data_IF_410128518407
#
_entry.id   IF_410128518407
#
_cell.length_a   1.000
_cell.length_b   1.000
_cell.length_c   1.000
_cell.angle_alpha   90.00
_cell.angle_beta   90.00
_cell.angle_gamma   90.00
#
_symmetry.space_group_name_H-M   'P 1'
#
loop_
_entity.id
_entity.type
_entity.pdbx_description
1 polymer ?
#
# COMPACT_ATOMS: atom_id res chain seq x y z
N UNK A 1 24.88 14.79 -2.18
CA UNK A 1 23.70 14.36 -2.31
C UNK A 1 23.53 13.06 -1.37
N UNK A 2 22.93 13.23 -0.49
CA UNK A 2 22.74 12.13 0.54
C UNK A 2 21.42 11.60 0.22
N UNK A 3 21.39 10.39 0.00
CA UNK A 3 20.82 9.26 -0.42
C UNK A 3 20.14 8.16 0.70
N UNK A 4 20.79 8.51 1.84
CA UNK A 4 20.63 7.90 2.82
C UNK A 4 19.40 8.06 3.96
N UNK A 5 18.84 7.38 3.57
CA UNK A 5 16.98 7.05 4.45
C UNK A 5 17.88 7.78 6.31
N UNK A 6 16.94 8.38 6.45
CA UNK A 6 16.79 8.65 8.19
C UNK A 6 16.40 7.59 8.77
N UNK A 7 16.58 7.05 9.59
CA UNK A 7 16.19 6.13 10.62
C UNK A 7 14.52 6.09 10.94
N UNK A 8 13.79 7.33 10.76
CA UNK A 8 12.88 7.51 11.03
C UNK A 8 12.42 7.14 9.68
N UNK A 9 12.71 7.52 8.44
CA UNK A 9 12.26 7.08 7.08
C UNK A 9 12.22 5.53 6.71
N UNK A 10 13.38 5.02 7.04
CA UNK A 10 13.58 2.99 7.11
C UNK A 10 12.35 2.53 8.06
N UNK A 11 12.11 3.15 9.47
CA UNK A 11 10.66 2.61 9.90
C UNK A 11 9.65 2.77 9.79
N UNK A 12 9.22 4.12 9.41
CA UNK A 12 8.08 4.39 7.94
C UNK A 12 8.13 3.24 7.56
N UNK A 13 8.70 2.96 6.61
CA UNK A 13 9.12 2.31 5.34
C UNK A 13 8.55 0.83 5.68
N UNK A 14 9.02 0.21 6.92
CA UNK A 14 8.95 -1.05 7.83
C UNK A 14 7.82 -1.36 8.26
N UNK A 15 7.16 -0.63 8.75
CA UNK A 15 5.73 -0.44 9.03
C UNK A 15 4.34 -0.50 7.78
N UNK A 16 4.85 0.86 7.23
CA UNK A 16 4.09 0.32 5.87
C UNK A 16 4.25 -0.97 5.51
N UNK A 17 5.58 -1.43 4.59
CA UNK A 17 5.20 -2.54 4.04
C UNK A 17 4.33 -3.67 5.16
N UNK A 18 5.04 -3.49 6.81
CA UNK A 18 4.19 -4.80 7.43
C UNK A 18 2.48 -4.54 7.55
N UNK A 19 2.12 -3.53 7.28
CA UNK A 19 0.72 -3.02 7.51
C UNK A 19 0.41 -3.51 6.27
N UNK A 20 0.85 -3.23 5.02
CA UNK A 20 0.76 -3.78 3.14
C UNK A 20 0.24 -5.31 3.57
N UNK A 21 1.53 -6.03 4.01
CA UNK A 21 1.66 -7.65 4.12
C UNK A 21 0.48 -7.66 5.11
N UNK A 22 -0.38 -7.48 5.80
CA UNK A 22 -1.28 -7.62 6.55
C UNK A 22 -2.73 -7.25 5.98
N UNK A 23 -2.57 -6.21 5.31
CA UNK A 23 -4.01 -5.78 5.23
C UNK A 23 -4.16 -5.95 3.54
N UNK A 24 -3.32 -5.78 2.32
CA UNK A 24 -2.59 -5.92 1.40
C UNK A 24 -3.76 -7.33 0.73
N UNK A 25 -4.91 -7.30 0.29
CA UNK A 25 -5.36 -8.46 -0.31
C UNK A 25 -4.56 -9.30 -1.29
N UNK A 26 -4.38 -10.67 -1.40
CA UNK A 26 -3.30 -11.38 -2.45
C UNK A 26 -3.63 -11.19 -3.84
N UNK A 27 -5.37 -11.25 -4.20
CA UNK A 27 -5.61 -10.82 -5.19
C UNK A 27 -5.35 -9.68 -6.17
N UNK A 28 -5.11 -8.38 -5.32
CA UNK A 28 -5.04 -7.23 -5.47
C UNK A 28 -3.64 -7.28 -5.85
N UNK A 29 -2.90 -7.49 -5.11
CA UNK A 29 -1.30 -7.43 -5.26
C UNK A 29 -1.11 -8.56 -6.73
N UNK A 30 -1.63 -9.27 -6.65
CA UNK A 30 -1.08 -10.01 -7.48
C UNK A 30 -2.02 -9.81 -8.95
N UNK A 31 -3.04 -9.14 -8.86
CA UNK A 31 -3.33 -8.17 -10.33
C UNK A 31 -1.71 -7.40 -10.71
N UNK A 32 -1.81 -6.19 -9.44
CA UNK A 32 -0.43 -5.10 -9.59
C UNK A 32 0.85 -5.89 -10.21
N UNK A 33 1.13 -6.97 -9.75
CA UNK A 33 2.27 -7.68 -9.86
C UNK A 33 2.63 -7.99 -11.39
N UNK A 34 1.69 -8.26 -12.04
CA UNK A 34 1.23 -8.73 -13.09
C UNK A 34 0.49 -7.62 -14.10
N UNK A 35 0.98 -6.21 -13.62
CA UNK A 35 0.34 -5.53 -14.42
C UNK A 35 -1.41 -5.34 -15.25
N UNK A 36 -1.76 -6.31 -14.38
CA UNK A 36 -3.26 -6.69 -15.05
C UNK A 36 -4.16 -5.51 -14.91
N UNK A 37 -5.67 -5.16 -15.53
CA UNK A 37 -5.80 -4.42 -15.11
C UNK A 37 -7.02 -4.45 -13.78
N UNK A 38 -7.29 -3.55 -13.39
CA UNK A 38 -7.90 -3.55 -12.30
C UNK A 38 -9.04 -2.98 -12.10
N UNK A 39 -10.26 -3.67 -11.88
CA UNK A 39 -11.36 -3.31 -12.07
C UNK A 39 -11.79 -2.19 -10.91
N UNK A 40 -13.25 -1.70 -11.48
CA UNK A 40 -13.86 -0.12 -10.05
C UNK A 40 -13.65 -1.27 -9.19
N UNK A 41 -14.02 -2.50 -8.60
CA UNK A 41 -14.35 -2.81 -7.49
C UNK A 41 -12.89 -2.95 -6.40
N UNK A 42 -12.05 -3.59 -7.74
CA UNK A 42 -10.59 -4.03 -6.97
C UNK A 42 -10.29 -2.39 -6.21
N UNK A 43 -10.12 -1.08 -7.02
CA UNK A 43 -9.89 0.14 -6.88
C UNK A 43 -10.95 0.03 -5.62
N UNK A 44 -11.95 0.54 -5.59
CA UNK A 44 -12.73 0.44 -4.59
C UNK A 44 -12.48 0.09 -3.14
N UNK A 45 -12.05 -1.38 -3.57
CA UNK A 45 -11.42 -2.27 -2.17
C UNK A 45 -10.47 -1.58 -1.93
N UNK A 46 -9.69 -1.13 -2.46
CA UNK A 46 -8.19 -0.63 -1.93
C UNK A 46 -8.17 1.00 -1.60
N UNK A 47 -9.28 2.02 -1.80
CA UNK A 47 -9.49 2.70 -1.18
C UNK A 47 -10.02 3.00 0.05
N UNK A 48 -10.38 1.32 0.59
CA UNK A 48 -11.38 0.93 1.73
C UNK A 48 -10.66 1.12 2.93
N UNK A 49 -9.90 0.26 2.37
CA UNK A 49 -8.49 -0.14 3.09
C UNK A 49 -7.63 0.66 3.78
N UNK A 50 -7.20 1.68 2.59
CA UNK A 50 -6.57 2.82 2.93
C UNK A 50 -7.09 4.19 3.71
N UNK A 51 -8.35 3.90 3.53
CA UNK A 51 -9.59 4.88 4.42
C UNK A 51 -9.70 4.16 5.61
N UNK A 52 -9.73 2.85 6.09
CA UNK A 52 -9.76 2.42 7.43
C UNK A 52 -8.46 2.87 8.56
N UNK A 53 -6.65 2.53 7.27
CA UNK A 53 -5.95 3.44 8.14
C UNK A 53 -5.48 4.50 8.08
N UNK A 54 -6.09 5.70 7.26
CA UNK A 54 -6.43 6.71 7.39
C UNK A 54 -5.64 7.83 6.95
N UNK A 55 -5.11 6.57 5.09
CA UNK A 55 -3.85 7.08 4.75
C UNK A 55 -4.98 7.77 3.47
N UNK A 56 -6.02 7.63 2.93
CA UNK A 56 -7.22 8.52 1.92
C UNK A 56 -6.96 9.81 2.57
N UNK A 57 -6.42 10.49 1.28
CA UNK A 57 -6.50 12.50 1.40
C UNK A 57 -7.89 12.72 0.88
N UNK A 58 -8.63 13.48 1.91
CA UNK A 58 -9.61 13.76 1.32
C UNK A 58 -10.01 14.39 0.29
#
# INVERSE_FOLDING_TARGET
MDLNYSAEELAFRDEVRAWLGANLPKDLKGKVDRYAHLSKEDLLRWHRILAGKGWVAP
#
